data_IF_179782829783
#
_entry.id   IF_179782829783
#
_cell.length_a   1.000
_cell.length_b   1.000
_cell.length_c   1.000
_cell.angle_alpha   90.00
_cell.angle_beta   90.00
_cell.angle_gamma   90.00
#
_symmetry.space_group_name_H-M   'P 1'
#
loop_
_entity.id
_entity.type
_entity.pdbx_description
1 polymer ?
#
# COMPACT_ATOMS: atom_id res chain seq x y z
N UNK A 1 -45.23 -44.76 -22.00
CA UNK A 1 -44.67 -43.59 -21.84
C UNK A 1 -44.56 -43.06 -20.40
N UNK A 2 -43.44 -43.54 -20.17
CA UNK A 2 -43.57 -43.32 -18.17
C UNK A 2 -41.68 -43.08 -18.26
N UNK A 3 -41.37 -43.01 -18.96
CA UNK A 3 -39.50 -43.30 -18.91
C UNK A 3 -38.91 -41.66 -19.29
N UNK A 4 -39.57 -40.60 -20.07
CA UNK A 4 -39.34 -39.50 -20.44
C UNK A 4 -39.43 -38.42 -19.17
N UNK A 5 -40.29 -38.62 -18.18
CA UNK A 5 -41.08 -37.73 -17.12
C UNK A 5 -39.76 -37.91 -16.15
N UNK A 6 -39.45 -38.75 -15.92
CA UNK A 6 -38.16 -38.32 -14.72
C UNK A 6 -36.86 -37.77 -15.02
N UNK A 7 -36.50 -37.94 -16.33
CA UNK A 7 -35.10 -37.07 -16.35
C UNK A 7 -35.09 -35.56 -16.24
N UNK A 8 -36.63 -35.12 -16.79
CA UNK A 8 -37.00 -33.36 -16.82
C UNK A 8 -36.98 -33.11 -14.88
N UNK A 9 -37.26 -33.99 -13.82
CA UNK A 9 -37.03 -33.65 -12.69
C UNK A 9 -35.62 -33.55 -12.51
N UNK A 10 -34.58 -34.64 -12.52
CA UNK A 10 -32.98 -34.23 -12.15
C UNK A 10 -32.01 -33.48 -12.80
N UNK A 11 -32.84 -32.80 -14.05
CA UNK A 11 -32.08 -31.40 -14.88
C UNK A 11 -32.39 -30.54 -13.96
N UNK A 12 -33.19 -29.65 -13.12
CA UNK A 12 -32.78 -28.74 -12.38
C UNK A 12 -31.81 -28.90 -10.91
N UNK A 13 -31.74 -30.28 -10.50
CA UNK A 13 -30.64 -30.42 -9.89
C UNK A 13 -29.59 -30.60 -10.31
N UNK A 14 -29.20 -31.26 -11.72
CA UNK A 14 -28.05 -31.19 -11.94
C UNK A 14 -27.24 -29.86 -12.47
N UNK A 15 -28.50 -28.82 -12.88
CA UNK A 15 -28.12 -27.30 -13.60
C UNK A 15 -27.60 -26.62 -11.93
N UNK A 16 -28.58 -26.62 -10.59
CA UNK A 16 -28.35 -26.06 -9.22
C UNK A 16 -26.77 -26.75 -8.73
N UNK A 17 -26.57 -28.11 -9.07
CA UNK A 17 -24.97 -28.66 -8.55
C UNK A 17 -23.70 -28.15 -8.90
N UNK A 18 -24.29 -28.33 -10.98
CA UNK A 18 -23.06 -27.25 -11.76
C UNK A 18 -22.75 -25.73 -11.08
N UNK A 19 -24.13 -25.26 -11.27
CA UNK A 19 -23.47 -23.77 -10.49
C UNK A 19 -22.81 -23.54 -9.48
N UNK A 20 -23.30 -24.47 -8.20
CA UNK A 20 -22.46 -24.42 -7.37
C UNK A 20 -20.98 -25.15 -7.07
N UNK A 21 -20.79 -26.09 -7.91
CA UNK A 21 -19.68 -26.52 -8.55
C UNK A 21 -18.52 -25.46 -9.18
N UNK A 22 -19.26 -25.00 -9.86
CA UNK A 22 -18.25 -24.03 -10.62
C UNK A 22 -18.49 -22.27 -10.12
N UNK A 23 -19.19 -22.02 -8.89
CA UNK A 23 -18.63 -21.13 -8.13
C UNK A 23 -17.64 -21.81 -6.80
N UNK A 24 -17.14 -22.89 -7.05
CA UNK A 24 -16.68 -22.98 -6.04
C UNK A 24 -14.79 -23.28 -6.75
N UNK A 25 -15.06 -23.17 -8.08
CA UNK A 25 -13.69 -23.18 -9.11
C UNK A 25 -13.35 -22.07 -9.86
N UNK A 26 -13.49 -21.02 -8.89
CA UNK A 26 -13.04 -19.56 -9.00
C UNK A 26 -11.50 -20.07 -8.47
N UNK A 27 -10.66 -20.70 -9.04
CA UNK A 27 -8.99 -19.95 -8.92
C UNK A 27 -9.21 -18.62 -8.75
N UNK A 28 -8.73 -18.30 -7.33
CA UNK A 28 -8.19 -17.04 -7.54
C UNK A 28 -6.50 -17.16 -7.44
N UNK A 29 -6.41 -16.82 -9.03
CA UNK A 29 -5.03 -16.68 -9.72
C UNK A 29 -4.29 -15.67 -8.61
N UNK A 30 -3.86 -16.16 -7.26
CA UNK A 30 -2.61 -14.96 -7.19
C UNK A 30 -2.09 -15.64 -7.45
N UNK A 31 -1.31 -14.92 -8.87
CA UNK A 31 -0.16 -15.10 -9.64
C UNK A 31 1.03 -14.78 -8.71
N UNK A 32 1.83 -16.02 -8.17
CA UNK A 32 3.24 -15.15 -7.93
C UNK A 32 3.65 -14.24 -8.73
N UNK A 33 4.19 -13.46 -7.77
CA UNK A 33 4.70 -11.73 -8.38
C UNK A 33 5.99 -11.94 -8.88
N UNK A 34 6.43 -12.51 -10.29
CA UNK A 34 7.64 -12.33 -11.00
C UNK A 34 7.54 -11.83 -11.53
N UNK A 35 8.25 -10.62 -11.78
CA UNK A 35 8.92 -9.80 -12.69
C UNK A 35 7.82 -9.29 -13.56
N UNK A 36 7.47 -8.39 -13.71
CA UNK A 36 6.75 -7.15 -14.57
C UNK A 36 7.32 -6.07 -13.13
N UNK A 37 8.00 -5.65 -14.03
CA UNK A 37 8.40 -3.83 -13.43
C UNK A 37 7.46 -3.33 -12.74
N UNK A 38 7.55 -3.98 -11.49
CA UNK A 38 6.64 -3.40 -10.07
C UNK A 38 6.70 -1.89 -10.14
N UNK A 39 6.19 -1.35 -9.21
CA UNK A 39 5.94 0.01 -8.71
C UNK A 39 6.66 -0.11 -7.31
N UNK A 40 8.06 0.85 -6.62
CA UNK A 40 8.34 0.81 -5.81
C UNK A 40 7.32 2.04 -4.84
N UNK A 41 6.71 1.41 -4.35
CA UNK A 41 5.61 1.74 -2.74
C UNK A 41 6.47 2.69 -2.14
N UNK A 42 6.31 3.81 -1.19
CA UNK A 42 6.97 4.19 -0.17
C UNK A 42 5.70 4.87 0.08
N UNK A 43 5.75 4.63 1.66
CA UNK A 43 4.38 5.44 2.50
C UNK A 43 5.04 5.89 3.97
N UNK A 44 4.26 6.99 3.82
CA UNK A 44 4.57 7.18 5.50
C UNK A 44 3.96 8.84 6.18
N UNK A 45 5.06 9.60 6.60
CA UNK A 45 4.96 10.98 6.74
C UNK A 45 4.48 12.03 5.76
N UNK A 46 3.50 12.41 6.20
CA UNK A 46 2.69 13.68 5.70
C UNK A 46 3.53 15.02 5.02
N UNK A 47 4.75 15.14 6.00
CA UNK A 47 5.66 15.98 6.18
C UNK A 47 6.79 16.15 4.93
N UNK A 48 7.09 14.57 4.88
CA UNK A 48 7.62 14.25 3.82
C UNK A 48 7.33 14.22 2.55
N UNK A 49 6.34 13.78 2.54
CA UNK A 49 5.41 13.25 1.31
C UNK A 49 5.63 14.70 0.01
N UNK A 50 5.73 15.54 -0.12
CA UNK A 50 5.91 16.88 -0.93
C UNK A 50 7.38 16.54 -1.86
N UNK A 51 8.27 16.33 -0.65
CA UNK A 51 9.75 15.86 -1.17
C UNK A 51 9.65 14.83 -1.73
N UNK A 52 9.23 13.83 -1.21
CA UNK A 52 9.03 12.60 -1.87
C UNK A 52 8.54 12.43 -3.09
N UNK A 53 7.67 13.09 -3.33
CA UNK A 53 6.52 13.55 -4.47
C UNK A 53 7.61 14.22 -5.81
N UNK A 54 8.32 15.25 -5.25
CA UNK A 54 8.82 15.50 -6.17
C UNK A 54 10.37 14.65 -6.76
N UNK A 55 11.23 13.89 -5.43
CA UNK A 55 12.22 13.42 -5.77
C UNK A 55 11.69 11.96 -6.80
N UNK A 56 10.64 11.45 -6.67
CA UNK A 56 9.72 10.92 -7.47
C UNK A 56 9.74 10.77 -8.95
N UNK A 57 9.22 12.27 -9.05
CA UNK A 57 9.36 12.75 -10.73
C UNK A 57 10.54 12.95 -11.37
N UNK A 58 11.77 13.40 -10.59
CA UNK A 58 13.08 13.43 -11.08
C UNK A 58 13.52 11.85 -11.01
N UNK A 59 13.22 10.93 -10.62
CA UNK A 59 13.92 9.78 -10.38
C UNK A 59 13.20 9.11 -11.82
N UNK A 60 11.64 9.53 -11.96
CA UNK A 60 11.21 9.09 -12.98
C UNK A 60 11.68 9.43 -14.88
N UNK A 61 12.17 10.51 -14.46
CA UNK A 61 12.68 11.31 -15.61
C UNK A 61 14.13 11.21 -16.03
N UNK A 62 15.22 10.90 -14.79
CA UNK A 62 16.14 10.71 -14.61
C UNK A 62 16.76 8.58 -15.32
N UNK A 63 15.64 8.34 -14.80
CA UNK A 63 15.67 6.80 -14.83
C UNK A 63 14.33 6.30 -15.35
N UNK A 64 14.06 6.39 -16.96
CA UNK A 64 12.51 5.81 -17.52
C UNK A 64 12.91 4.55 -17.94
N UNK A 65 13.79 3.70 -17.63
CA UNK A 65 13.46 2.39 -17.97
C UNK A 65 13.63 1.46 -16.42
N UNK A 66 13.35 1.97 -14.91
CA UNK A 66 12.80 1.76 -13.90
C UNK A 66 11.69 2.10 -13.44
N UNK A 67 11.55 0.95 -12.49
CA UNK A 67 10.33 1.08 -11.82
C UNK A 67 9.68 2.46 -11.33
N UNK A 68 8.72 2.96 -11.32
CA UNK A 68 7.85 4.01 -10.91
C UNK A 68 7.98 4.05 -9.51
N UNK A 69 8.17 5.05 -8.75
CA UNK A 69 8.23 5.60 -7.27
C UNK A 69 6.45 5.76 -7.11
N UNK A 70 6.17 4.65 -5.92
CA UNK A 70 4.13 5.66 -5.97
C UNK A 70 4.42 6.17 -4.28
N UNK A 71 4.22 7.31 -4.07
CA UNK A 71 4.45 7.89 -2.75
C UNK A 71 2.78 7.81 -2.40
N UNK A 72 2.75 7.62 -0.99
CA UNK A 72 1.69 7.85 -0.15
C UNK A 72 1.36 8.16 1.14
N UNK A 73 0.86 9.19 1.39
CA UNK A 73 0.96 9.53 2.63
C UNK A 73 0.40 8.90 3.66
N UNK A 74 0.00 9.30 5.33
CA UNK A 74 -0.72 8.71 6.64
C UNK A 74 -0.03 9.19 7.57
N UNK A 75 1.36 9.78 7.88
CA UNK A 75 2.23 10.17 8.82
C UNK A 75 2.92 8.98 9.07
N UNK A 76 4.20 9.39 10.43
CA UNK A 76 5.17 8.39 10.56
C UNK A 76 4.87 7.27 11.25
N UNK A 77 3.80 7.08 11.68
CA UNK A 77 3.44 5.87 12.49
C UNK A 77 3.21 4.51 11.29
N UNK A 78 2.32 5.51 10.58
CA UNK A 78 1.70 4.69 9.34
C UNK A 78 2.26 4.23 8.28
N UNK A 79 3.82 4.92 7.94
CA UNK A 79 4.96 5.03 7.42
C UNK A 79 5.60 3.48 8.11
N UNK A 80 6.13 3.53 9.76
CA UNK A 80 6.67 2.55 9.75
C UNK A 80 5.91 1.26 10.12
N UNK A 81 4.33 0.89 9.99
CA UNK A 81 3.97 0.17 10.13
C UNK A 81 4.03 -0.82 8.66
N UNK A 82 3.48 0.83 7.71
CA UNK A 82 3.95 -0.23 6.47
C UNK A 82 5.04 -0.87 5.75
N UNK A 83 6.50 -0.30 6.41
CA UNK A 83 7.79 -1.23 6.18
C UNK A 83 7.53 -2.38 6.80
N UNK A 84 7.00 -2.43 8.24
CA UNK A 84 7.51 -3.39 8.93
C UNK A 84 6.32 -4.94 8.29
N UNK A 85 5.27 -4.24 8.14
CA UNK A 85 4.26 -5.31 7.07
C UNK A 85 4.87 -5.74 6.04
N UNK A 86 5.75 -5.10 5.03
CA UNK A 86 6.05 -5.15 3.64
C UNK A 86 4.66 -4.59 2.77
N UNK A 87 4.41 -3.64 3.22
CA UNK A 87 2.81 -2.72 2.53
C UNK A 87 3.70 -2.26 1.66
N UNK A 88 4.72 -1.22 2.08
CA UNK A 88 5.39 -0.55 1.42
C UNK A 88 6.93 -0.50 1.44
N UNK A 89 7.43 -0.48 0.29
CA UNK A 89 9.14 -0.92 0.31
C UNK A 89 9.52 -0.06 1.12
N UNK A 90 9.55 1.29 1.75
CA UNK A 90 10.29 2.10 2.61
C UNK A 90 8.91 2.92 3.45
N UNK A 91 9.43 2.91 4.49
CA UNK A 91 8.40 3.91 5.23
C UNK A 91 9.08 5.22 5.49
N UNK A 92 7.97 6.25 5.46
CA UNK A 92 8.94 7.54 5.46
C UNK A 92 8.59 8.39 7.33
N UNK A 93 9.34 8.90 7.83
CA UNK A 93 9.10 9.38 9.00
C UNK A 93 9.59 10.51 9.25
N UNK A 94 8.79 11.41 9.87
CA UNK A 94 9.71 13.12 10.14
C UNK A 94 10.21 12.81 11.87
N UNK A 95 10.42 11.53 12.23
CA UNK A 95 11.12 11.11 13.64
C UNK A 95 12.02 10.26 13.35
N UNK A 96 12.39 9.88 14.43
CA UNK A 96 13.56 9.07 14.76
C UNK A 96 12.23 7.55 15.57
N UNK A 97 12.54 6.19 14.63
CA UNK A 97 12.12 5.23 15.06
C UNK A 97 12.17 5.26 16.27
N UNK A 98 10.60 4.93 16.59
CA UNK A 98 10.44 4.34 18.22
C UNK A 98 11.52 2.77 18.49
N UNK A 99 11.40 2.83 20.05
CA UNK A 99 12.03 1.06 20.15
C UNK A 99 11.47 -0.37 19.64
N UNK A 100 10.26 -0.06 19.10
CA UNK A 100 8.81 -0.99 18.62
C UNK A 100 9.54 -1.11 17.33
N UNK A 101 10.43 -0.27 16.50
CA UNK A 101 10.57 -0.19 14.89
C UNK A 101 11.95 -0.20 15.08
N UNK A 102 12.96 -1.28 15.72
CA UNK A 102 14.18 -1.06 15.56
C UNK A 102 14.96 -2.09 13.98
N UNK A 103 13.88 -2.94 13.74
CA UNK A 103 14.00 -3.77 12.54
C UNK A 103 14.26 -3.00 11.67
N UNK A 104 13.69 -1.67 11.71
CA UNK A 104 13.46 -0.66 10.70
C UNK A 104 15.66 -0.38 10.82
N UNK A 105 15.66 -0.19 8.88
CA UNK A 105 17.26 0.87 8.87
C UNK A 105 16.91 2.30 8.79
N UNK A 106 16.99 2.68 9.67
CA UNK A 106 16.78 4.31 9.03
C UNK A 106 17.81 5.04 8.21
N UNK A 107 17.49 5.98 7.29
CA UNK A 107 18.49 6.66 6.90
C UNK A 107 17.72 8.01 6.44
N UNK A 108 18.72 8.59 6.88
CA UNK A 108 18.47 10.28 7.25
C UNK A 108 18.44 10.99 6.03
N UNK A 109 17.73 11.68 5.17
CA UNK A 109 17.50 12.38 4.37
C UNK A 109 17.42 14.00 4.16
N UNK A 110 17.20 14.43 5.42
CA UNK A 110 16.78 15.86 5.63
C UNK A 110 16.85 16.04 7.25
N UNK A 111 16.96 16.98 7.65
CA UNK A 111 16.92 17.76 9.09
C UNK A 111 16.34 18.75 8.69
N UNK A 112 14.96 18.82 9.48
CA UNK A 112 13.92 19.82 9.42
C UNK A 112 14.41 21.02 11.03
N UNK A 113 13.94 21.93 10.60
CA UNK A 113 13.64 22.88 11.94
C UNK A 113 12.15 23.46 11.71
N UNK A 114 11.66 23.68 13.53
CA UNK A 114 10.89 24.42 14.01
C UNK A 114 11.21 25.38 14.06
N UNK A 115 10.91 26.91 13.54
CA UNK A 115 10.89 28.13 14.01
C UNK A 115 9.68 28.40 14.65
N UNK A 116 9.34 28.92 16.31
CA UNK A 116 8.16 29.36 16.67
C UNK A 116 8.26 30.86 16.94
N UNK A 117 7.20 31.47 15.31
CA UNK A 117 6.95 32.48 14.89
C UNK A 117 5.71 33.40 16.22
N UNK A 118 6.18 33.98 16.97
CA UNK A 118 5.17 34.71 18.22
C UNK A 118 4.94 36.35 17.39
N UNK A 119 3.46 36.72 17.26
CA UNK A 119 3.41 38.25 17.26
C UNK A 119 3.23 38.82 18.82
N UNK A 120 4.07 40.22 17.98
CA UNK A 120 5.22 40.61 19.45
C UNK A 120 4.22 40.97 20.50
N UNK A 121 3.39 41.54 20.14
CA UNK A 121 2.22 41.49 21.38
C UNK A 121 1.45 40.65 21.76
N UNK A 122 1.80 39.54 21.66
CA UNK A 122 1.13 38.02 22.47
C UNK A 122 1.37 37.98 23.86
N UNK A 123 0.26 38.25 24.14
CA UNK A 123 -0.02 38.23 25.96
C UNK A 123 -0.44 37.13 26.45
N UNK A 124 -0.44 35.78 26.04
CA UNK A 124 -0.42 34.43 26.51
C UNK A 124 0.67 33.84 27.45
N UNK A 125 0.28 33.27 28.53
CA UNK A 125 1.44 32.99 29.44
C UNK A 125 0.87 31.73 29.83
N UNK A 126 2.00 30.55 29.84
CA UNK A 126 1.70 29.51 30.16
C UNK A 126 0.43 29.22 31.26
#
# INVERSE_FOLDING_TARGET
MRVLKSWRRFVPVYLLLCLTLGLAVLPGCARDNDEAAGSITIAGSTSVQPFAEMLAEEYARRYPDRPPVNVQGGGSSAGARAALSGTAHIGMMSREPAESEKELVPTVIAVDALALIVHRDNKVVD
#
